data_IF_905218701943
#
_entry.id   IF_905218701943
#
_cell.length_a   1.000
_cell.length_b   1.000
_cell.length_c   1.000
_cell.angle_alpha   90.00
_cell.angle_beta   90.00
_cell.angle_gamma   90.00
#
_symmetry.space_group_name_H-M   'P 1'
#
loop_
_entity.id
_entity.type
_entity.pdbx_description
1 polymer ?
#
# COMPACT_ATOMS: atom_id res chain seq x y z
N UNK A 1 11.79 -23.60 3.75
CA UNK A 1 11.77 -25.27 4.44
C UNK A 1 11.70 -25.41 5.52
N UNK A 2 12.51 -24.13 6.64
CA UNK A 2 13.27 -24.05 7.73
C UNK A 2 14.75 -24.09 7.57
N UNK A 3 15.17 -24.09 6.31
CA UNK A 3 16.64 -23.80 6.21
C UNK A 3 17.20 -22.77 4.71
N UNK A 4 16.29 -22.89 4.14
CA UNK A 4 16.11 -22.40 2.56
C UNK A 4 14.72 -21.31 2.23
N UNK A 5 14.90 -20.84 1.70
CA UNK A 5 13.83 -20.33 0.84
C UNK A 5 13.70 -19.81 -0.60
N UNK A 6 12.82 -19.30 -1.12
CA UNK A 6 12.80 -18.53 -2.00
C UNK A 6 11.59 -17.45 -1.97
N UNK A 7 11.73 -16.28 -2.39
CA UNK A 7 10.80 -14.94 -2.18
C UNK A 7 10.50 -14.55 -3.56
N UNK A 8 9.38 -14.13 -4.16
CA UNK A 8 9.12 -13.81 -5.30
C UNK A 8 8.90 -12.37 -5.02
N UNK A 9 9.45 -11.16 -4.46
CA UNK A 9 9.46 -9.86 -4.60
C UNK A 9 8.36 -9.10 -5.82
N UNK A 10 6.97 -8.40 -5.91
CA UNK A 10 6.90 -8.39 -6.64
C UNK A 10 6.36 -6.48 -6.54
N UNK A 11 6.76 -5.79 -7.50
CA UNK A 11 5.84 -4.32 -7.93
C UNK A 11 4.76 -3.91 -8.58
N UNK A 12 3.90 -4.08 -7.72
CA UNK A 12 2.51 -3.71 -9.19
C UNK A 12 2.25 -5.22 -9.01
N UNK A 13 2.32 -5.83 -9.16
CA UNK A 13 2.06 -7.81 -9.44
C UNK A 13 1.10 -8.21 -8.02
N UNK A 14 -0.11 -8.41 -7.92
CA UNK A 14 -0.83 -8.63 -6.41
C UNK A 14 -1.25 -9.88 -6.60
N UNK A 15 -1.42 -10.11 -7.50
CA UNK A 15 -1.86 -11.87 -7.63
C UNK A 15 -0.94 -12.53 -8.26
N UNK A 16 -0.76 -14.11 -7.22
CA UNK A 16 0.21 -15.23 -7.68
C UNK A 16 -0.69 -16.58 -6.95
N UNK A 17 0.39 -17.65 -7.42
CA UNK A 17 -0.56 -18.65 -7.49
C UNK A 17 0.40 -20.12 -7.01
N UNK A 18 0.39 -20.81 -5.71
CA UNK A 18 1.28 -21.46 -5.23
C UNK A 18 0.43 -22.85 -6.11
N UNK A 19 1.58 -23.49 -7.03
CA UNK A 19 1.08 -24.76 -7.52
C UNK A 19 2.00 -25.69 -6.77
N UNK A 20 0.79 -26.29 -6.04
CA UNK A 20 1.38 -28.35 -5.52
C UNK A 20 2.64 -29.13 -6.15
N UNK A 21 2.35 -28.75 -7.45
CA UNK A 21 3.68 -29.56 -8.26
C UNK A 21 4.80 -28.50 -8.23
N UNK A 22 5.65 -29.43 -7.60
CA UNK A 22 7.43 -28.70 -7.19
C UNK A 22 7.09 -27.86 -6.25
N UNK A 23 5.99 -27.06 -5.51
CA UNK A 23 6.06 -25.79 -5.23
C UNK A 23 6.31 -24.46 -5.83
N UNK A 24 5.54 -24.91 -6.82
CA UNK A 24 6.20 -23.88 -8.02
C UNK A 24 5.30 -21.89 -7.69
N UNK A 25 5.99 -21.04 -7.73
CA UNK A 25 5.25 -19.82 -7.55
C UNK A 25 5.38 -19.77 -8.86
N UNK A 26 3.38 -19.49 -9.18
CA UNK A 26 2.95 -18.54 -10.25
C UNK A 26 2.75 -17.59 -10.13
N UNK A 27 3.46 -15.98 -10.96
CA UNK A 27 3.17 -14.60 -10.70
C UNK A 27 2.15 -14.01 -12.01
N UNK A 28 1.31 -13.79 -11.71
CA UNK A 28 0.05 -12.81 -12.78
C UNK A 28 1.42 -11.93 -13.57
N UNK A 29 1.45 -11.64 -14.56
CA UNK A 29 2.22 -10.81 -14.97
C UNK A 29 1.16 -9.91 -15.81
N UNK A 30 -0.12 -10.14 -16.69
CA UNK A 30 -1.17 -9.88 -17.20
C UNK A 30 -2.46 -10.46 -17.39
N UNK A 31 -3.59 -9.83 -17.14
CA UNK A 31 -4.83 -10.40 -16.79
C UNK A 31 -5.37 -10.03 -17.84
N UNK A 32 -5.54 -10.05 -19.22
CA UNK A 32 -6.63 -9.48 -20.20
C UNK A 32 -8.04 -10.00 -20.24
N UNK A 33 -9.44 -9.31 -19.98
CA UNK A 33 -10.15 -9.43 -19.87
C UNK A 33 -11.60 -9.04 -21.01
N UNK A 34 -12.39 -9.79 -21.40
CA UNK A 34 -13.43 -8.96 -22.53
C UNK A 34 -14.95 -8.31 -22.58
N UNK A 35 -14.95 -8.99 -21.34
CA UNK A 35 -16.59 -8.95 -20.22
C UNK A 35 -16.09 -8.88 -18.68
N UNK A 36 -16.68 -7.81 -18.23
CA UNK A 36 -17.20 -7.36 -16.59
C UNK A 36 -17.95 -8.72 -16.07
N UNK A 37 -18.73 -9.09 -16.40
CA UNK A 37 -18.95 -10.75 -15.93
C UNK A 37 -19.70 -11.76 -16.86
N UNK A 38 -19.80 -12.85 -17.06
CA UNK A 38 -20.73 -13.54 -17.74
C UNK A 38 -21.24 -14.87 -17.33
N UNK A 39 -22.22 -15.60 -17.71
CA UNK A 39 -22.98 -16.15 -17.49
C UNK A 39 -23.07 -17.36 -17.61
N UNK A 40 -22.35 -17.45 -18.63
CA UNK A 40 -21.83 -18.64 -19.04
C UNK A 40 -20.08 -19.79 -18.29
N UNK A 41 -20.26 -19.17 -16.95
CA UNK A 41 -18.93 -19.51 -16.72
C UNK A 41 -19.15 -21.21 -15.87
N UNK A 42 -18.65 -22.35 -16.28
CA UNK A 42 -18.71 -23.62 -16.27
C UNK A 42 -18.41 -23.79 -14.75
N UNK A 43 -18.15 -22.84 -13.87
CA UNK A 43 -17.20 -22.77 -12.33
C UNK A 43 -18.44 -22.57 -11.19
N UNK A 44 -19.55 -21.35 -12.05
CA UNK A 44 -20.16 -20.96 -11.07
C UNK A 44 -21.41 -20.71 -11.65
N UNK A 45 -22.82 -20.94 -10.70
CA UNK A 45 -23.99 -20.71 -11.10
C UNK A 45 -24.31 -19.21 -10.59
N UNK A 46 -24.91 -18.31 -10.93
CA UNK A 46 -25.22 -17.21 -10.99
C UNK A 46 -24.45 -15.91 -11.58
N UNK A 47 -25.13 -14.53 -11.54
CA UNK A 47 -24.55 -13.54 -12.31
C UNK A 47 -23.83 -13.01 -10.78
N UNK A 48 -22.91 -12.27 -11.31
CA UNK A 48 -22.36 -11.35 -10.27
C UNK A 48 -22.33 -9.81 -10.43
N UNK A 49 -22.86 -9.76 -11.41
CA UNK A 49 -22.68 -7.84 -12.50
C UNK A 49 -23.84 -7.94 -13.55
N UNK A 50 -23.43 -7.32 -14.76
CA UNK A 50 -24.02 -6.91 -15.61
C UNK A 50 -23.21 -7.49 -16.96
N UNK A 51 -23.33 -8.49 -17.83
CA UNK A 51 -22.46 -8.95 -19.08
C UNK A 51 -22.51 -7.15 -19.81
N UNK A 52 -21.14 -6.79 -19.84
CA UNK A 52 -21.37 -5.57 -20.66
C UNK A 52 -19.45 -5.74 -20.78
N UNK A 53 -19.31 -5.51 -22.48
CA UNK A 53 -18.31 -5.61 -23.01
C UNK A 53 -16.99 -4.75 -22.05
N UNK A 54 -15.96 -5.14 -22.17
CA UNK A 54 -14.70 -4.12 -21.65
C UNK A 54 -13.78 -4.26 -22.38
N UNK A 55 -13.50 -3.23 -23.73
CA UNK A 55 -12.57 -3.52 -24.89
C UNK A 55 -11.11 -3.10 -24.20
N UNK A 56 -11.17 -2.40 -23.25
CA UNK A 56 -10.26 -1.77 -22.57
C UNK A 56 -9.41 -2.79 -21.52
N UNK A 57 -10.21 -3.40 -21.21
CA UNK A 57 -9.71 -4.17 -19.79
C UNK A 57 -8.97 -6.03 -20.87
N UNK A 58 -8.92 -5.55 -21.85
CA UNK A 58 -7.90 -6.63 -23.13
C UNK A 58 -6.39 -6.56 -22.00
N UNK A 59 -5.75 -5.07 -21.66
CA UNK A 59 -4.84 -4.90 -21.54
C UNK A 59 -3.87 -4.54 -22.84
N UNK A 60 -4.59 -4.09 -24.01
CA UNK A 60 -3.45 -4.16 -25.25
C UNK A 60 -2.53 -3.12 -25.46
N UNK A 61 -1.06 -3.25 -25.56
CA UNK A 61 -0.30 -2.32 -25.51
C UNK A 61 0.97 -3.25 -24.90
N UNK A 62 1.92 -2.03 -24.67
CA UNK A 62 3.31 -2.50 -24.14
C UNK A 62 3.06 -2.39 -22.59
N UNK A 63 3.66 -3.13 -21.96
CA UNK A 63 3.89 -3.52 -20.54
C UNK A 63 5.24 -3.49 -20.31
N UNK A 64 5.98 -2.72 -18.87
CA UNK A 64 7.47 -3.67 -18.48
C UNK A 64 6.52 -3.53 -17.24
N UNK A 65 6.93 -4.77 -16.77
CA UNK A 65 6.84 -5.41 -15.64
C UNK A 65 8.18 -6.10 -14.52
N UNK A 66 8.15 -5.37 -13.09
CA UNK A 66 9.22 -5.27 -12.31
C UNK A 66 9.00 -6.58 -11.22
N UNK A 67 9.81 -7.01 -11.03
CA UNK A 67 9.56 -8.19 -9.91
C UNK A 67 11.40 -8.65 -9.66
N UNK A 68 11.34 -9.44 -8.59
CA UNK A 68 12.53 -10.20 -7.96
C UNK A 68 12.73 -11.56 -7.25
N UNK A 69 13.32 -12.44 -7.79
CA UNK A 69 13.40 -13.40 -7.12
C UNK A 69 14.56 -13.73 -5.94
N UNK A 70 14.20 -13.89 -4.68
CA UNK A 70 14.89 -13.81 -3.68
C UNK A 70 15.32 -14.99 -3.20
N UNK A 71 16.31 -15.95 -3.37
CA UNK A 71 17.04 -17.06 -2.76
C UNK A 71 17.05 -16.28 -0.91
N UNK A 72 16.94 -17.13 0.18
CA UNK A 72 17.30 -16.66 0.78
C UNK A 72 17.53 -17.98 1.87
N UNK A 73 17.72 -17.32 3.35
CA UNK A 73 18.35 -18.60 4.28
C UNK A 73 16.93 -18.54 5.42
N UNK A 74 17.12 -19.77 5.61
CA UNK A 74 15.96 -19.98 6.96
C UNK A 74 14.33 -19.98 6.99
N UNK A 75 13.82 -18.82 7.44
CA UNK A 75 12.45 -18.55 6.97
C UNK A 75 12.69 -16.85 6.62
N UNK A 76 11.87 -15.90 6.74
CA UNK A 76 11.38 -15.02 6.20
C UNK A 76 12.29 -13.61 6.47
N UNK A 77 12.07 -14.32 7.67
CA UNK A 77 12.68 -13.33 9.39
C UNK A 77 14.18 -13.25 9.08
N UNK A 78 15.07 -14.18 9.11
CA UNK A 78 16.29 -14.31 8.84
C UNK A 78 16.53 -14.34 7.49
N UNK A 79 16.18 -14.39 6.20
CA UNK A 79 16.37 -14.15 4.73
C UNK A 79 15.95 -12.68 4.85
N UNK A 80 15.52 -11.85 5.71
CA UNK A 80 15.03 -10.30 5.85
C UNK A 80 13.86 -9.82 4.05
N UNK A 81 13.07 -10.71 4.20
CA UNK A 81 12.14 -10.86 2.88
C UNK A 81 10.99 -9.61 3.11
N UNK A 82 11.16 -9.30 3.93
CA UNK A 82 10.36 -7.54 3.80
C UNK A 82 11.25 -6.50 3.91
N UNK A 83 12.59 -6.14 3.98
CA UNK A 83 13.48 -5.31 4.05
C UNK A 83 14.02 -5.36 2.44
N UNK A 84 13.79 -6.18 1.85
CA UNK A 84 14.61 -6.51 0.69
C UNK A 84 12.94 -6.05 -0.37
N UNK A 85 11.86 -6.52 0.21
CA UNK A 85 10.77 -6.09 -0.47
C UNK A 85 10.31 -4.24 -0.14
N UNK A 86 10.73 -4.16 0.63
CA UNK A 86 10.64 -2.33 0.80
C UNK A 86 11.71 -1.85 -0.21
N UNK A 87 13.00 -2.20 0.14
CA UNK A 87 13.99 -1.89 -0.70
C UNK A 87 13.71 -1.49 -2.38
N UNK A 88 13.30 -3.08 -2.80
CA UNK A 88 12.83 -2.66 -4.10
C UNK A 88 11.48 -2.40 -4.91
N UNK A 89 10.53 -1.91 -3.74
CA UNK A 89 9.46 -1.17 -3.69
C UNK A 89 8.98 0.20 -3.32
N UNK A 90 10.25 0.92 -2.81
CA UNK A 90 10.44 2.15 -2.56
C UNK A 90 11.27 2.56 -2.67
N UNK A 91 11.72 3.06 -3.73
CA UNK A 91 12.71 3.79 -4.65
C UNK A 91 13.62 4.96 -3.73
N UNK A 92 14.78 4.69 -3.66
CA UNK A 92 15.60 6.13 -2.98
C UNK A 92 14.96 7.39 -4.02
N UNK A 93 14.83 8.36 -3.44
CA UNK A 93 14.94 9.75 -4.28
C UNK A 93 15.56 10.54 -4.04
N UNK A 94 16.51 10.94 -5.14
CA UNK A 94 18.37 11.81 -5.21
C UNK A 94 18.11 13.51 -5.38
N UNK A 95 18.33 14.28 -5.08
CA UNK A 95 18.41 15.16 -5.60
C UNK A 95 19.51 15.76 -5.68
N UNK A 96 20.09 16.54 -6.86
CA UNK A 96 21.25 17.14 -6.96
C UNK A 96 21.17 18.80 -6.33
N UNK A 97 22.85 19.32 -5.67
CA UNK A 97 22.37 20.49 -5.27
C UNK A 97 23.88 21.23 -5.20
N UNK A 98 24.59 22.77 -5.43
CA UNK A 98 25.48 22.97 -5.70
C UNK A 98 26.48 23.05 -4.58
N UNK A 99 27.41 23.32 -4.18
CA UNK A 99 28.05 23.91 -2.73
C UNK A 99 27.66 25.07 -2.33
N UNK A 100 26.71 24.62 -0.90
CA UNK A 100 26.38 26.05 -0.25
C UNK A 100 26.33 26.11 1.23
N UNK A 101 26.44 26.86 2.00
CA UNK A 101 26.03 27.06 3.83
C UNK A 101 24.91 26.15 3.94
N UNK A 102 24.79 25.37 4.57
CA UNK A 102 23.49 24.63 4.65
C UNK A 102 23.02 25.22 6.64
N UNK A 103 22.16 24.53 7.07
CA UNK A 103 21.84 24.33 8.42
C UNK A 103 21.43 23.12 8.97
N UNK A 104 21.54 22.08 8.13
CA UNK A 104 21.56 20.71 8.13
C UNK A 104 22.69 20.39 7.72
N UNK A 105 22.91 19.25 8.49
CA UNK A 105 24.08 18.45 8.45
C UNK A 105 24.27 17.76 7.01
N UNK A 106 24.99 17.30 7.03
CA UNK A 106 25.41 16.54 5.76
C UNK A 106 24.48 15.07 5.23
N UNK A 107 24.00 14.38 6.57
CA UNK A 107 23.72 13.28 7.18
C UNK A 107 22.59 13.53 8.40
N UNK A 108 21.05 13.15 8.07
CA UNK A 108 19.75 13.83 9.17
C UNK A 108 19.02 12.93 8.98
N UNK A 109 19.27 11.90 10.21
CA UNK A 109 17.71 10.53 10.47
C UNK A 109 16.81 11.49 10.99
N UNK A 110 15.35 11.56 10.22
CA UNK A 110 14.51 12.13 11.63
C UNK A 110 13.91 11.43 12.03
N UNK A 111 13.99 9.74 12.22
CA UNK A 111 13.17 9.19 13.01
C UNK A 111 14.23 7.69 13.08
N UNK A 112 14.30 6.76 13.89
CA UNK A 112 14.71 5.09 13.92
C UNK A 112 13.92 4.90 14.78
N UNK A 113 13.62 3.60 14.52
CA UNK A 113 12.78 2.56 15.37
C UNK A 113 13.66 1.23 15.76
N UNK A 114 13.78 1.13 16.99
CA UNK A 114 14.43 -0.43 17.42
C UNK A 114 13.72 -0.90 18.63
N UNK A 115 14.60 -2.67 18.63
CA UNK A 115 13.71 -3.23 19.51
C UNK A 115 14.63 -4.15 20.50
N UNK A 116 14.23 -4.48 21.46
CA UNK A 116 15.56 -5.56 22.03
C UNK A 116 15.26 -6.60 21.64
N UNK A 117 16.62 -7.49 21.03
CA UNK A 117 16.33 -8.88 20.69
C UNK A 117 15.97 -9.21 19.59
N UNK A 118 15.68 -8.33 18.53
CA UNK A 118 15.37 -8.48 17.34
C UNK A 118 15.55 -7.63 15.83
N UNK A 119 16.01 -7.86 14.90
CA UNK A 119 16.32 -7.08 14.17
C UNK A 119 14.90 -6.09 13.96
N UNK A 120 15.22 -4.62 14.24
CA UNK A 120 13.98 -3.72 13.58
C UNK A 120 12.92 -3.89 12.81
N UNK A 121 13.85 -4.51 11.53
CA UNK A 121 12.79 -4.97 10.20
C UNK A 121 11.26 -5.88 10.74
N UNK A 122 11.14 -6.27 11.73
CA UNK A 122 10.29 -6.61 12.18
C UNK A 122 8.93 -5.48 12.61
N UNK A 123 9.41 -4.66 12.77
CA UNK A 123 8.50 -3.41 12.61
C UNK A 123 8.67 -2.54 11.29
N UNK A 124 7.18 -2.19 10.81
CA UNK A 124 7.12 -1.73 9.73
C UNK A 124 6.48 -0.56 9.58
N UNK A 125 7.12 0.43 9.39
CA UNK A 125 6.50 2.30 9.12
C UNK A 125 5.67 2.22 7.92
N UNK A 126 4.44 1.88 7.98
CA UNK A 126 3.13 2.35 7.07
C UNK A 126 2.76 3.88 6.57
N UNK A 127 3.18 4.61 7.51
CA UNK A 127 3.14 5.94 7.57
C UNK A 127 3.48 7.11 8.28
N UNK A 128 3.68 7.80 7.35
CA UNK A 128 4.34 9.64 8.35
C UNK A 128 3.55 10.41 7.83
N UNK A 129 2.41 11.51 8.32
CA UNK A 129 2.33 12.34 8.33
C UNK A 129 2.21 13.37 8.54
N UNK A 130 1.45 14.82 8.49
CA UNK A 130 0.42 15.16 9.80
C UNK A 130 -0.46 14.97 9.81
N UNK A 131 -0.89 15.52 11.53
CA UNK A 131 -2.38 15.17 11.41
C UNK A 131 -3.46 16.19 11.07
N UNK A 132 -4.72 15.76 11.10
CA UNK A 132 -5.52 16.25 10.01
C UNK A 132 -5.75 17.32 10.23
N UNK A 133 -5.49 17.95 11.74
CA UNK A 133 -5.53 19.57 12.32
C UNK A 133 -4.14 20.48 11.48
N UNK A 134 -3.41 19.29 11.34
CA UNK A 134 -1.64 20.56 10.90
C UNK A 134 -1.41 20.29 11.98
N UNK A 135 -1.36 20.50 12.97
CA UNK A 135 -1.02 20.67 14.37
C UNK A 135 0.69 19.65 14.83
N UNK A 136 0.24 18.49 14.55
CA UNK A 136 1.37 17.57 14.67
C UNK A 136 1.71 16.56 13.76
N UNK A 137 2.59 15.39 13.77
CA UNK A 137 3.02 14.37 12.69
C UNK A 137 2.71 13.07 13.32
N UNK A 138 1.73 12.54 12.57
CA UNK A 138 1.20 10.85 12.75
C UNK A 138 2.22 9.90 12.39
N UNK A 139 2.99 8.77 13.05
CA UNK A 139 3.63 7.75 12.64
C UNK A 139 2.71 7.02 12.69
N UNK A 140 2.41 6.09 11.92
CA UNK A 140 2.01 4.45 12.23
C UNK A 140 2.79 3.53 11.51
N UNK A 141 3.29 2.31 12.26
CA UNK A 141 3.97 1.11 11.52
C UNK A 141 2.92 -0.09 12.85
N UNK A 142 3.43 -1.24 11.89
CA UNK A 142 2.92 -2.47 12.32
C UNK A 142 3.60 -3.69 12.86
N UNK A 143 3.95 -4.53 13.87
CA UNK A 143 4.33 -5.10 14.01
C UNK A 143 4.24 -6.58 13.04
N UNK A 144 5.07 -7.04 12.89
CA UNK A 144 4.56 -8.60 11.69
C UNK A 144 4.50 -9.87 12.65
N UNK A 145 5.19 -9.66 13.96
CA UNK A 145 5.24 -10.81 14.81
C UNK A 145 3.93 -11.14 15.53
N UNK A 146 3.96 -12.20 16.44
CA UNK A 146 2.70 -12.80 17.15
C UNK A 146 3.48 -12.10 18.55
N UNK A 147 4.35 -11.31 18.61
CA UNK A 147 4.94 -11.73 20.05
C UNK A 147 5.04 -9.98 20.27
N UNK A 148 4.99 -9.68 21.58
CA UNK A 148 5.10 -8.38 22.12
C UNK A 148 6.53 -7.69 21.84
N UNK A 149 6.53 -5.93 21.66
CA UNK A 149 8.11 -5.94 21.17
C UNK A 149 7.63 -4.20 22.25
N UNK A 150 9.00 -4.48 23.09
CA UNK A 150 9.26 -3.01 23.72
C UNK A 150 9.89 -1.72 22.49
N UNK A 151 9.24 -0.78 22.32
CA UNK A 151 9.95 -0.35 20.72
C UNK A 151 10.78 0.61 21.22
N UNK A 152 11.63 1.57 21.29
CA UNK A 152 12.24 2.70 20.96
C UNK A 152 12.38 3.11 19.91
N UNK A 153 11.44 4.48 19.79
CA UNK A 153 11.48 5.58 18.34
C UNK A 153 11.96 6.45 19.04
N UNK A 154 13.07 6.98 18.23
CA UNK A 154 13.76 8.28 18.29
C UNK A 154 14.23 9.10 17.27
N UNK A 155 13.57 9.87 17.67
CA UNK A 155 13.63 11.10 17.36
C UNK A 155 14.32 12.11 16.23
N UNK A 156 14.76 12.81 16.03
CA UNK A 156 15.94 13.57 15.44
C UNK A 156 15.62 14.94 15.88
N UNK A 157 14.41 15.54 15.85
CA UNK A 157 13.58 16.43 16.56
C UNK A 157 13.68 16.71 18.18
N UNK A 158 13.04 17.39 19.11
CA UNK A 158 13.28 17.38 20.38
C UNK A 158 11.60 17.08 20.48
N UNK A 159 11.06 15.94 21.18
CA UNK A 159 9.74 16.04 21.40
C UNK A 159 9.20 16.28 22.80
N UNK A 160 7.87 17.19 22.43
CA UNK A 160 7.31 17.99 23.39
C UNK A 160 6.49 16.59 24.53
N UNK A 161 5.38 16.00 23.67
CA UNK A 161 4.68 15.21 23.77
C UNK A 161 4.49 13.83 23.00
N UNK A 162 4.46 12.58 23.28
CA UNK A 162 3.89 11.92 22.41
C UNK A 162 2.40 10.70 22.69
N UNK A 163 1.52 10.36 21.44
CA UNK A 163 0.79 9.68 22.16
C UNK A 163 0.16 8.89 21.64
N UNK A 164 -0.51 7.56 21.80
CA UNK A 164 -1.04 6.24 21.41
C UNK A 164 -2.54 7.00 20.98
N UNK A 165 -2.53 6.97 18.93
CA UNK A 165 -4.39 6.84 18.91
C UNK A 165 -4.79 6.13 18.32
N UNK A 166 -5.89 5.95 17.80
CA UNK A 166 -6.22 4.88 17.04
C UNK A 166 -6.38 5.51 15.67
N UNK A 167 -6.27 4.59 14.56
CA UNK A 167 -6.10 5.33 13.15
C UNK A 167 -7.16 6.57 12.72
N UNK A 168 -8.31 6.97 13.55
CA UNK A 168 -8.86 8.27 13.58
C UNK A 168 -8.16 9.36 13.90
N UNK A 169 -6.66 8.91 14.82
CA UNK A 169 -6.12 9.98 15.37
C UNK A 169 -6.70 10.08 16.63
N UNK A 170 -7.74 9.76 17.24
CA UNK A 170 -8.62 9.74 18.45
C UNK A 170 -7.32 9.55 20.04
N UNK A 171 -6.83 10.57 20.46
CA UNK A 171 -6.07 10.09 21.43
C UNK A 171 -5.97 8.71 22.52
N UNK A 172 -5.34 7.96 23.15
CA UNK A 172 -6.26 6.81 23.86
C UNK A 172 -4.82 6.88 25.44
N UNK A 173 -3.86 7.09 25.03
CA UNK A 173 -3.11 7.39 26.65
C UNK A 173 -1.66 8.46 25.72
N UNK A 174 -1.20 9.15 26.99
CA UNK A 174 -0.20 9.61 26.53
C UNK A 174 1.35 8.85 27.11
N UNK A 175 2.57 8.67 25.66
CA UNK A 175 3.40 8.14 25.97
C UNK A 175 4.71 8.36 26.59
N UNK A 176 5.37 7.45 27.72
CA UNK A 176 6.79 8.01 27.97
C UNK A 176 7.78 8.61 27.24
N UNK A 177 8.10 9.40 27.76
CA UNK A 177 9.64 9.84 26.69
C UNK A 177 11.00 9.87 27.96
N UNK A 178 11.91 9.88 27.32
CA UNK A 178 12.95 10.23 27.68
C UNK A 178 14.13 10.54 26.56
N UNK A 179 13.97 12.27 26.71
CA UNK A 179 14.52 13.04 26.08
C UNK A 179 13.86 12.87 24.72
N UNK A 180 14.36 12.42 23.33
CA UNK A 180 14.35 12.32 21.84
C UNK A 180 13.42 10.92 21.89
N UNK A 181 13.51 9.99 22.80
CA UNK A 181 12.87 8.74 22.69
C UNK A 181 11.71 8.76 23.34
N UNK A 182 10.88 8.27 22.43
CA UNK A 182 9.35 7.76 22.74
C UNK A 182 8.98 6.05 23.10
N UNK A 183 8.93 5.48 24.14
CA UNK A 183 8.89 4.12 24.50
C UNK A 183 7.30 3.67 24.17
N UNK A 184 7.05 2.70 23.95
CA UNK A 184 5.86 2.47 22.70
C UNK A 184 5.67 0.72 23.33
N UNK A 185 4.97 0.06 23.98
CA UNK A 185 4.50 -1.30 23.43
C UNK A 185 3.47 -1.75 22.11
N UNK A 186 4.21 -2.55 21.25
CA UNK A 186 3.32 -3.41 20.08
C UNK A 186 3.13 -4.66 20.54
N UNK A 187 2.23 -5.09 20.84
CA UNK A 187 1.28 -6.06 20.44
C UNK A 187 1.94 -7.52 19.32
N UNK A 188 1.82 -8.37 19.69
CA UNK A 188 1.61 -9.08 18.30
C UNK A 188 0.65 -8.80 17.18
N UNK A 189 1.15 -8.27 16.28
CA UNK A 189 0.11 -8.10 14.83
C UNK A 189 -0.34 -6.49 15.16
N UNK A 190 -0.09 -5.99 16.14
CA UNK A 190 -0.54 -4.64 15.98
C UNK A 190 -0.20 -3.49 15.38
N UNK A 191 -1.37 -2.51 15.07
CA UNK A 191 -0.67 -1.50 14.23
C UNK A 191 -0.69 0.01 15.28
N UNK A 192 0.37 0.09 15.31
CA UNK A 192 0.86 1.37 16.28
C UNK A 192 0.36 2.32 15.64
N UNK A 193 -0.30 3.72 15.81
CA UNK A 193 -0.63 4.91 15.35
C UNK A 193 0.21 5.97 16.85
N UNK A 194 0.86 6.86 16.45
CA UNK A 194 1.37 7.54 17.03
C UNK A 194 1.20 8.90 16.57
N UNK A 195 0.87 10.00 17.68
CA UNK A 195 0.65 11.39 17.73
C UNK A 195 1.34 12.24 18.46
N UNK A 196 2.65 12.99 17.22
CA UNK A 196 3.85 12.97 18.02
C UNK A 196 4.26 14.82 17.57
N UNK A 197 4.10 15.28 18.96
CA UNK A 197 4.25 16.83 19.10
C UNK A 197 5.45 17.38 18.98
N UNK A 198 6.15 17.91 17.95
CA UNK A 198 7.62 17.89 18.08
C UNK A 198 7.50 19.36 18.35
N UNK A 199 8.44 19.91 19.07
CA UNK A 199 9.14 21.39 19.61
C UNK A 199 9.59 21.94 17.75
N UNK A 200 8.89 22.86 17.62
CA UNK A 200 9.03 23.84 16.24
C UNK A 200 10.42 24.54 16.75
N UNK A 201 11.38 23.99 15.28
CA UNK A 201 12.80 24.76 14.99
C UNK A 201 12.88 25.52 14.03
N UNK A 202 13.18 26.81 14.08
CA UNK A 202 13.24 27.21 12.47
C UNK A 202 14.17 26.84 11.87
N UNK A 203 14.34 25.62 11.64
CA UNK A 203 15.85 25.29 10.35
C UNK A 203 16.03 25.77 9.41
N UNK A 204 14.76 25.88 8.63
CA UNK A 204 14.07 26.64 7.26
C UNK A 204 13.87 28.30 7.43
N UNK A 205 14.47 28.73 6.88
CA UNK A 205 13.35 30.21 6.48
C UNK A 205 12.63 30.33 5.79
N UNK A 206 11.65 30.75 6.00
CA UNK A 206 10.51 30.96 5.43
C UNK A 206 10.69 31.30 4.22
N UNK A 207 11.58 32.07 3.39
CA UNK A 207 12.13 32.42 1.96
C UNK A 207 12.35 30.80 1.52
N UNK A 208 11.95 30.01 0.88
CA UNK A 208 12.19 29.24 0.29
C UNK A 208 13.42 29.81 -0.73
N UNK A 209 14.46 29.47 -0.98
CA UNK A 209 15.42 29.95 -1.89
C UNK A 209 15.13 29.87 -3.19
N UNK A 210 15.39 30.58 -4.13
CA UNK A 210 15.58 30.18 -5.34
C UNK A 210 15.55 29.01 -5.88
N UNK A 211 16.87 28.17 -5.32
CA UNK A 211 16.67 26.35 -5.27
C UNK A 211 16.04 25.37 -4.63
N UNK A 212 15.15 26.57 -3.85
CA UNK A 212 13.81 24.98 -3.19
C UNK A 212 12.61 25.29 -4.59
N UNK A 213 12.54 24.17 -4.95
CA UNK A 213 11.51 23.55 -5.89
C UNK A 213 11.07 22.78 -5.00
N UNK A 214 9.57 22.67 -4.87
CA UNK A 214 8.48 21.85 -4.74
C UNK A 214 8.39 21.27 -5.88
N UNK A 215 8.90 19.86 -5.46
CA UNK A 215 8.61 18.83 -6.37
C UNK A 215 7.06 18.96 -6.75
N UNK A 216 6.61 19.19 -8.24
CA UNK A 216 5.59 19.08 -8.59
C UNK A 216 5.03 17.81 -8.48
N UNK A 217 3.09 17.33 -7.58
CA UNK A 217 2.85 15.96 -7.18
C UNK A 217 2.85 15.62 -8.34
N UNK A 218 2.57 16.15 -9.92
CA UNK A 218 2.42 15.33 -11.16
C UNK A 218 3.40 15.18 -11.51
N UNK A 219 3.42 13.22 -11.80
CA UNK A 219 4.60 13.08 -11.94
C UNK A 219 3.67 12.90 -13.98
N UNK A 220 4.93 13.38 -14.46
CA UNK A 220 4.54 13.40 -16.10
C UNK A 220 3.85 12.16 -16.89
N UNK A 221 2.32 12.05 -16.65
CA UNK A 221 1.86 10.51 -17.36
C UNK A 221 2.26 10.66 -19.03
N UNK A 222 3.35 9.62 -19.07
CA UNK A 222 3.93 9.11 -20.29
C UNK A 222 2.64 9.46 -21.19
N UNK A 223 2.44 10.02 -22.00
CA UNK A 223 1.09 10.01 -23.37
C UNK A 223 1.93 9.14 -24.12
N UNK A 224 2.70 8.38 -24.22
CA UNK A 224 3.06 7.26 -25.25
C UNK A 224 1.89 6.14 -25.08
N UNK A 225 0.49 6.34 -25.10
CA UNK A 225 -0.68 5.60 -25.21
C UNK A 225 -0.23 4.99 -27.01
N UNK A 226 -0.20 3.51 -26.93
CA UNK A 226 -0.36 2.78 -28.47
C UNK A 226 -1.97 3.49 -28.20
N UNK A 227 -1.70 3.96 -30.04
CA UNK A 227 -3.26 3.94 -30.71
C UNK A 227 -3.58 3.03 -30.96
N UNK A 228 -4.48 2.40 -30.23
CA UNK A 228 -5.40 1.17 -30.91
C UNK A 228 -6.48 1.55 -31.56
N UNK A 229 -7.75 0.66 -31.98
CA UNK A 229 -8.80 0.74 -32.63
C UNK A 229 -9.30 -0.29 -31.46
N UNK A 230 -10.02 1.09 -30.83
CA UNK A 230 -11.30 0.02 -29.74
C UNK A 230 -12.63 0.24 -30.33
N UNK A 231 -13.00 -1.11 -29.79
CA UNK A 231 -14.36 -0.88 -30.14
C UNK A 231 -15.62 -0.34 -29.67
N UNK A 232 -15.83 0.22 -30.10
CA UNK A 232 -17.79 0.83 -29.13
C UNK A 232 -17.94 0.31 -27.71
N UNK A 233 -17.61 1.00 -27.09
CA UNK A 233 -18.21 0.60 -25.79
C UNK A 233 -19.47 0.21 -25.03
N UNK A 234 -20.30 0.54 -25.94
CA UNK A 234 -22.25 0.74 -26.05
C UNK A 234 -22.40 0.24 -26.98
N UNK A 235 -23.29 -0.67 -27.88
CA UNK A 235 -23.82 -0.90 -29.27
C UNK A 235 -25.18 -0.56 -28.93
N UNK A 236 -26.10 -0.58 -29.38
CA UNK A 236 -27.11 -0.54 -29.77
C UNK A 236 -27.84 -1.47 -29.16
N UNK A 237 -27.14 -2.80 -29.74
CA UNK A 237 -27.47 -4.19 -29.11
C UNK A 237 -27.79 -4.06 -27.72
N UNK A 238 -26.38 -3.99 -27.49
CA UNK A 238 -26.61 -3.80 -25.63
C UNK A 238 -27.24 -3.23 -25.17
N UNK A 239 -27.61 -2.22 -25.62
CA UNK A 239 -28.68 -1.33 -24.86
C UNK A 239 -30.13 -2.14 -25.00
N UNK A 240 -30.34 -2.45 -26.10
CA UNK A 240 -31.99 -3.45 -26.45
C UNK A 240 -31.45 -4.81 -25.34
N UNK A 241 -30.51 -5.30 -25.17
CA UNK A 241 -30.29 -6.88 -24.46
C UNK A 241 -30.37 -6.43 -23.33
N UNK A 242 -29.81 -5.55 -22.56
CA UNK A 242 -30.45 -5.12 -21.12
C UNK A 242 -31.86 -4.44 -20.61
N UNK A 243 -32.57 -3.73 -21.88
CA UNK A 243 -33.81 -3.45 -21.63
C UNK A 243 -34.49 -4.96 -21.45
N UNK A 244 -34.20 -6.05 -22.33
CA UNK A 244 -35.28 -7.16 -22.19
C UNK A 244 -34.93 -7.76 -21.02
N UNK A 245 -33.72 -7.42 -20.55
CA UNK A 245 -33.34 -8.16 -19.18
C UNK A 245 -33.92 -7.55 -17.99
N UNK A 246 -34.03 -6.14 -18.03
CA UNK A 246 -35.04 -5.48 -17.18
C UNK A 246 -36.33 -5.86 -17.01
N UNK A 247 -36.80 -6.20 -18.13
CA UNK A 247 -37.95 -6.45 -18.35
C UNK A 247 -38.37 -7.93 -17.83
N UNK A 248 -37.47 -8.64 -18.26
CA UNK A 248 -37.54 -9.98 -17.44
C UNK A 248 -37.36 -10.35 -15.81
N UNK A 249 -36.67 -9.54 -15.59
CA UNK A 249 -36.32 -8.83 -14.15
C UNK A 249 -37.74 -8.96 -13.21
N UNK A 250 -38.46 -7.72 -13.62
CA UNK A 250 -39.39 -7.23 -13.62
C UNK A 250 -40.71 -7.94 -13.23
N UNK A 251 -40.53 -8.94 -14.45
CA UNK A 251 -41.83 -10.34 -14.47
C UNK A 251 -41.52 -11.37 -13.33
N UNK A 252 -40.00 -11.67 -13.38
CA UNK A 252 -39.60 -12.77 -12.61
C UNK A 252 -40.26 -12.02 -10.92
N UNK A 253 -39.77 -10.84 -10.56
CA UNK A 253 -39.94 -10.25 -9.10
C UNK A 253 -41.32 -10.34 -9.00
N UNK A 254 -42.43 -9.81 -10.24
CA UNK A 254 -43.72 -9.45 -9.52
C UNK A 254 -44.50 -10.86 -9.62
N UNK A 255 -43.84 -12.13 -9.82
CA UNK A 255 -44.18 -13.44 -9.86
C UNK A 255 -44.26 -14.15 -8.36
N UNK A 256 -42.92 -13.70 -7.55
CA UNK A 256 -42.56 -13.94 -6.42
C UNK A 256 -43.99 -13.66 -5.14
N UNK A 257 -44.35 -14.59 -5.10
CA UNK A 257 -45.01 -14.37 -3.95
C UNK A 257 -44.05 -14.50 -2.96
N UNK A 258 -44.62 -13.38 -1.63
CA UNK A 258 -43.37 -13.63 -0.57
C UNK A 258 -44.56 -14.85 0.50
N UNK A 259 -43.63 -15.60 0.46
CA UNK A 259 -43.81 -16.39 1.67
C UNK A 259 -43.50 -15.99 3.25
N UNK A 260 -44.71 -15.32 3.67
CA UNK A 260 -44.42 -14.90 5.04
C UNK A 260 -44.55 -16.05 6.00
N UNK A 261 -43.30 -16.88 5.93
CA UNK A 261 -43.77 -17.65 7.21
C UNK A 261 -43.61 -17.07 8.02
N UNK A 262 -44.35 -17.59 9.46
CA UNK A 262 -44.63 -17.40 10.73
C UNK A 262 -43.95 -17.55 11.51
#
# INVERSE_FOLDING_TARGET
DGEKGLAVISFGLPEYEILSKKNTISLTLLRGVGWLARTDLLTREGDVGWEFLTPDAQCLGRFTYTYSVLPHRGDWQEGLVHYWAEDHNCRIRTVQTDEHKGRLPEEYSFFSLSVEDANPDVLRVIEVKKTEDDEDMTLTFVNYLDRQFNVKLKMGGEVKKAYRTNLAEEIKEELKLKGRVILVKAKGKDIVTLRIKLKPHKLISNSFSRVTSLLPHNFSVEENLLKIDMPSLVTLEDIKNEQRRSELCHKNLSGVKVQKEY
#
